data_IF_049631418477
#
_entry.id   IF_049631418477
#
_cell.length_a   1.000
_cell.length_b   1.000
_cell.length_c   1.000
_cell.angle_alpha   90.00
_cell.angle_beta   90.00
_cell.angle_gamma   90.00
#
_symmetry.space_group_name_H-M   'P 1'
#
loop_
_entity.id
_entity.type
_entity.pdbx_description
1 polymer ?
#
# COMPACT_ATOMS: atom_id res chain seq x y z
N UNK A 1 28.83 33.51 1.23
CA UNK A 1 28.13 32.80 1.30
C UNK A 1 27.99 31.16 0.74
N UNK A 2 29.05 30.23 1.20
CA UNK A 2 29.73 29.06 0.12
C UNK A 2 28.49 28.41 0.22
N UNK A 3 28.31 28.09 -1.17
CA UNK A 3 27.44 27.29 -2.03
C UNK A 3 28.05 25.91 -1.62
N UNK A 4 27.33 25.27 -1.00
CA UNK A 4 27.34 23.80 -0.66
C UNK A 4 27.64 22.85 -1.62
N UNK A 5 28.76 22.31 -1.75
CA UNK A 5 29.40 21.59 -3.30
C UNK A 5 28.31 20.64 -3.54
N UNK A 6 27.82 20.88 -4.90
CA UNK A 6 27.52 20.07 -5.90
C UNK A 6 25.79 19.65 -5.61
N UNK A 7 25.14 20.64 -5.08
CA UNK A 7 23.43 20.71 -5.30
C UNK A 7 23.07 20.60 -6.45
N UNK A 8 21.83 20.34 -6.83
CA UNK A 8 21.56 20.55 -8.17
C UNK A 8 19.96 21.61 -8.26
N UNK A 9 19.71 22.24 -9.23
CA UNK A 9 18.84 23.12 -8.70
C UNK A 9 17.70 22.53 -10.28
N UNK A 10 16.53 22.65 -9.75
CA UNK A 10 15.02 21.82 -10.48
C UNK A 10 14.32 22.74 -10.33
N UNK A 11 13.55 23.21 -11.53
CA UNK A 11 12.50 24.05 -11.33
C UNK A 11 12.92 25.10 -10.44
N UNK A 12 14.05 26.03 -10.13
CA UNK A 12 14.20 27.05 -9.12
C UNK A 12 14.55 26.24 -8.21
N UNK A 13 14.45 25.37 -7.45
CA UNK A 13 14.61 24.72 -6.45
C UNK A 13 16.10 23.73 -6.56
N UNK A 14 16.73 24.17 -5.22
CA UNK A 14 17.56 23.37 -4.55
C UNK A 14 17.55 22.24 -3.99
N UNK A 15 18.01 21.18 -4.69
CA UNK A 15 18.12 19.89 -4.15
C UNK A 15 19.59 19.46 -3.48
N UNK A 16 19.41 18.92 -2.55
CA UNK A 16 20.83 18.49 -1.67
C UNK A 16 21.38 17.80 -2.38
N UNK A 17 22.68 17.52 -2.97
CA UNK A 17 23.72 16.17 -3.20
C UNK A 17 23.42 15.14 -1.91
N UNK A 18 22.74 14.51 -1.51
CA UNK A 18 22.32 13.17 -0.65
C UNK A 18 21.77 12.27 -0.98
N UNK A 19 21.50 11.32 -0.30
CA UNK A 19 20.61 10.15 -0.61
C UNK A 19 19.53 9.86 0.29
N UNK A 20 18.72 9.23 0.44
CA UNK A 20 17.53 8.86 1.11
C UNK A 20 18.44 7.02 1.56
N UNK A 21 18.37 6.99 2.71
CA UNK A 21 18.31 5.72 3.24
C UNK A 21 17.62 4.73 3.65
N UNK A 22 16.70 3.51 2.83
CA UNK A 22 16.08 2.49 3.22
C UNK A 22 16.24 1.33 3.67
N UNK A 23 15.11 0.40 4.56
CA UNK A 23 15.39 -0.47 5.10
C UNK A 23 15.04 -1.65 4.54
N UNK A 24 15.36 -3.00 4.63
CA UNK A 24 14.73 -3.91 4.02
C UNK A 24 13.31 -4.77 4.96
N UNK A 25 12.66 -4.81 4.15
CA UNK A 25 11.46 -5.17 4.90
C UNK A 25 10.48 -6.39 4.05
N UNK A 26 9.55 -6.98 4.37
CA UNK A 26 8.57 -7.94 3.86
C UNK A 26 7.68 -7.50 3.25
N UNK A 27 7.13 -7.59 2.07
CA UNK A 27 6.32 -7.33 1.12
C UNK A 27 5.49 -8.12 0.90
N UNK A 28 4.07 -7.67 0.86
CA UNK A 28 3.03 -8.09 0.13
C UNK A 28 2.34 -7.45 -0.91
N UNK A 29 1.00 -8.14 -1.59
CA UNK A 29 0.34 -7.22 -2.76
C UNK A 29 -0.71 -8.06 -2.96
N UNK A 30 -2.27 -7.83 -2.54
CA UNK A 30 -3.01 -7.82 -2.71
C UNK A 30 -4.03 -7.48 -3.52
N UNK A 31 -4.67 -8.06 -4.41
CA UNK A 31 -6.09 -7.33 -5.19
C UNK A 31 -7.35 -7.39 -4.30
N UNK A 32 -8.01 -6.52 -4.01
CA UNK A 32 -9.26 -6.60 -3.63
C UNK A 32 -10.33 -5.62 -5.39
N UNK A 33 -11.07 -6.81 -5.37
CA UNK A 33 -12.45 -6.41 -6.16
C UNK A 33 -13.75 -6.73 -5.48
N UNK A 34 -14.83 -5.38 -5.91
CA UNK A 34 -16.09 -5.66 -5.27
C UNK A 34 -16.80 -4.94 -6.89
N UNK A 35 -18.40 -5.38 -6.40
CA UNK A 35 -19.58 -4.61 -7.27
C UNK A 35 -18.83 -3.73 -8.04
N UNK A 36 -18.57 -2.35 -7.29
CA UNK A 36 -18.13 -1.06 -7.55
C UNK A 36 -17.00 -0.37 -7.76
N UNK A 37 -16.42 0.60 -8.16
CA UNK A 37 -14.94 1.27 -7.90
C UNK A 37 -15.35 1.66 -6.12
N UNK A 38 -16.79 2.31 -6.21
CA UNK A 38 -16.45 2.48 -4.37
C UNK A 38 -16.45 1.67 -3.53
N UNK A 39 -16.87 0.71 -3.65
CA UNK A 39 -16.86 -0.77 -2.65
C UNK A 39 -15.45 -1.24 -2.80
N UNK A 40 -14.79 -1.69 -3.49
CA UNK A 40 -13.80 -1.81 -3.71
C UNK A 40 -12.16 -0.72 -3.15
N UNK A 41 -13.15 0.63 -3.15
CA UNK A 41 -12.42 1.72 -2.46
C UNK A 41 -12.48 1.54 -0.97
N UNK A 42 -13.47 1.73 -0.77
CA UNK A 42 -14.13 1.22 0.75
C UNK A 42 -13.23 0.01 2.00
N UNK A 43 -13.02 -0.93 1.00
CA UNK A 43 -12.17 -2.17 1.83
C UNK A 43 -10.92 -1.86 1.35
N UNK A 44 -10.47 -1.23 0.50
CA UNK A 44 -8.82 -0.63 0.72
C UNK A 44 -8.58 0.01 1.67
N UNK A 45 -9.83 1.62 1.62
CA UNK A 45 -8.96 2.43 2.83
C UNK A 45 -9.35 1.65 3.91
N UNK A 46 -10.40 0.94 4.40
CA UNK A 46 -10.52 0.25 5.74
C UNK A 46 -9.28 -0.80 5.76
N UNK A 47 -8.79 -1.53 5.24
CA UNK A 47 -7.55 -2.98 5.03
C UNK A 47 -6.28 -1.48 5.47
N UNK A 48 -6.02 -0.12 4.77
CA UNK A 48 -4.89 0.69 5.11
C UNK A 48 -4.41 1.50 6.37
N UNK A 49 -6.11 1.45 6.63
CA UNK A 49 -6.06 2.22 7.76
C UNK A 49 -5.21 1.67 9.10
N UNK A 50 -5.02 2.51 9.76
CA UNK A 50 -4.09 2.47 11.16
C UNK A 50 -2.59 1.80 10.75
N UNK A 51 -1.82 1.67 9.72
CA UNK A 51 -0.86 1.26 8.95
C UNK A 51 0.43 2.25 8.69
N UNK A 52 0.56 3.20 9.19
CA UNK A 52 1.44 4.79 8.88
C UNK A 52 2.98 4.05 8.82
N UNK A 53 3.42 3.69 10.19
CA UNK A 53 4.58 2.85 10.24
C UNK A 53 4.54 1.69 11.05
N UNK A 54 6.04 0.90 10.42
CA UNK A 54 5.66 -0.46 11.67
C UNK A 54 6.05 -0.61 12.97
N UNK A 55 6.68 1.18 13.32
CA UNK A 55 7.03 1.05 14.39
C UNK A 55 5.86 0.75 15.93
N UNK A 56 4.63 1.61 15.19
CA UNK A 56 3.42 1.70 16.20
C UNK A 56 2.35 1.20 15.59
N UNK A 57 2.12 1.02 14.54
CA UNK A 57 0.76 0.57 13.29
C UNK A 57 1.32 -1.09 13.32
N UNK A 58 2.21 -1.92 13.65
CA UNK A 58 2.34 -3.30 13.01
C UNK A 58 2.70 -3.62 11.74
N UNK A 59 2.15 -2.50 11.04
CA UNK A 59 2.35 -2.85 9.61
C UNK A 59 2.33 -1.38 8.97
N UNK A 60 2.79 -1.35 7.56
CA UNK A 60 2.90 -0.30 6.68
C UNK A 60 1.97 -1.02 5.76
N UNK A 61 0.81 0.07 5.41
CA UNK A 61 0.01 -0.35 4.28
C UNK A 61 -0.44 0.40 3.31
N UNK A 62 -0.61 0.76 2.25
CA UNK A 62 -0.78 1.41 0.94
C UNK A 62 -2.03 1.29 0.50
N UNK A 63 -3.00 1.76 -0.90
CA UNK A 63 -3.33 1.85 -1.84
C UNK A 63 -2.41 2.18 -2.89
N UNK A 64 -1.88 0.77 -3.63
CA UNK A 64 -1.31 1.40 -4.97
C UNK A 64 -1.61 1.90 -6.45
N UNK A 65 -2.68 1.51 -6.10
CA UNK A 65 -3.82 2.04 -7.76
C UNK A 65 -4.89 1.24 -7.36
N UNK A 66 -5.80 1.97 -7.88
CA UNK A 66 -7.03 1.50 -8.60
C UNK A 66 -6.86 0.76 -9.82
N UNK A 67 -8.05 -0.45 -9.97
CA UNK A 67 -7.73 -1.46 -11.30
C UNK A 67 -9.23 -1.64 -12.00
N UNK A 68 -9.20 -1.17 -13.17
CA UNK A 68 -10.29 -1.60 -13.95
C UNK A 68 -10.43 -3.32 -13.86
N UNK A 69 -12.12 -3.56 -14.28
CA UNK A 69 -12.12 -4.84 -14.31
C UNK A 69 -11.54 -5.95 -15.28
N UNK A 70 -10.93 -5.41 -16.22
CA UNK A 70 -10.20 -5.56 -17.43
C UNK A 70 -8.63 -6.23 -16.96
N UNK A 71 -8.20 -5.52 -15.65
CA UNK A 71 -7.12 -5.96 -14.85
C UNK A 71 -7.29 -6.56 -13.61
N UNK A 72 -8.32 -7.63 -13.86
CA UNK A 72 -8.17 -8.05 -12.46
C UNK A 72 -9.05 -10.04 -12.56
N UNK A 73 -8.77 -10.73 -11.73
CA UNK A 73 -9.14 -12.10 -12.14
C UNK A 73 -10.19 -12.69 -12.35
N UNK A 74 -11.51 -11.35 -11.70
CA UNK A 74 -12.82 -12.13 -12.03
C UNK A 74 -13.84 -10.93 -12.71
N UNK A 75 -13.09 -10.25 -13.04
CA UNK A 75 -13.23 -9.20 -14.10
C UNK A 75 -14.63 -8.15 -13.42
N UNK A 76 -13.72 -7.90 -12.28
CA UNK A 76 -14.70 -6.54 -11.82
C UNK A 76 -13.51 -5.79 -11.22
N UNK A 77 -14.50 -4.23 -11.00
CA UNK A 77 -13.02 -3.28 -10.69
C UNK A 77 -12.37 -3.97 -9.33
N UNK A 78 -11.43 -3.29 -8.99
CA UNK A 78 -11.03 -3.43 -7.74
C UNK A 78 -9.59 -2.28 -7.38
N UNK A 79 -8.89 -2.93 -5.86
CA UNK A 79 -7.76 -1.96 -5.92
C UNK A 79 -6.35 -3.10 -5.49
N UNK A 80 -5.55 -2.51 -5.71
CA UNK A 80 -4.44 -3.15 -5.70
C UNK A 80 -3.71 -2.44 -4.04
N UNK A 81 -3.61 -3.19 -3.31
CA UNK A 81 -2.50 -2.96 -2.29
C UNK A 81 -1.47 -3.69 -1.68
N UNK A 82 -1.07 -2.63 -1.12
CA UNK A 82 0.80 -3.00 -0.76
C UNK A 82 0.55 -3.43 0.98
N UNK A 83 1.40 -4.00 1.56
CA UNK A 83 1.40 -4.33 3.05
C UNK A 83 2.95 -4.69 3.01
N UNK A 84 3.35 -3.91 4.00
CA UNK A 84 4.93 -4.48 4.65
C UNK A 84 4.77 -4.25 5.73
N UNK A 85 6.01 -5.32 6.38
CA UNK A 85 6.44 -5.32 7.55
C UNK A 85 7.59 -6.19 8.21
N UNK A 86 8.55 -6.01 9.41
CA UNK A 86 9.60 -6.25 9.12
C UNK A 86 9.96 -8.07 9.42
N UNK A 87 8.72 -8.63 9.59
CA UNK A 87 9.02 -10.19 9.00
C UNK A 87 8.05 -10.91 8.40
N UNK A 88 8.33 -11.87 7.77
CA UNK A 88 7.10 -12.53 7.41
C UNK A 88 6.31 -13.14 8.06
N UNK A 89 6.26 -13.26 9.21
CA UNK A 89 5.36 -14.16 10.15
C UNK A 89 4.36 -12.74 10.50
N UNK A 90 5.38 -11.67 11.01
CA UNK A 90 4.62 -10.48 11.37
C UNK A 90 3.47 -10.32 9.91
N UNK A 91 3.97 -10.08 8.66
CA UNK A 91 3.14 -9.77 7.74
C UNK A 91 2.01 -10.91 7.20
N UNK A 92 2.26 -12.45 7.21
CA UNK A 92 1.51 -13.08 7.51
C UNK A 92 0.40 -12.52 8.74
N UNK A 93 0.32 -12.36 9.87
CA UNK A 93 -0.72 -12.26 10.69
C UNK A 93 -1.47 -10.58 10.38
N UNK A 94 -0.62 -9.92 10.04
CA UNK A 94 -1.48 -8.36 9.54
C UNK A 94 -2.34 -8.59 8.73
N UNK A 95 -2.06 -9.63 7.56
CA UNK A 95 -2.73 -9.87 6.43
C UNK A 95 -3.83 -10.43 6.79
N UNK A 96 -4.01 -11.75 7.51
CA UNK A 96 -4.85 -12.18 7.98
C UNK A 96 -5.79 -11.44 8.75
N UNK A 97 -5.59 -10.57 10.23
CA UNK A 97 -6.42 -9.70 10.56
C UNK A 97 -6.95 -8.52 9.43
N UNK A 98 -6.05 -8.05 9.10
CA UNK A 98 -6.52 -7.06 8.13
C UNK A 98 -7.60 -7.11 6.73
N UNK A 99 -7.37 -8.59 6.28
CA UNK A 99 -8.46 -9.66 5.39
C UNK A 99 -9.60 -9.56 5.88
N UNK A 100 -9.44 -10.25 7.43
CA UNK A 100 -10.59 -11.12 8.38
C UNK A 100 -11.44 -9.91 8.66
N UNK A 101 -11.00 -8.46 9.00
CA UNK A 101 -11.76 -7.70 9.71
C UNK A 101 -11.84 -6.43 9.04
N UNK A 102 -11.39 -6.00 7.76
CA UNK A 102 -11.32 -4.70 6.90
C UNK A 102 -12.02 -5.21 5.46
N UNK A 103 -11.88 -6.80 4.76
CA UNK A 103 -12.36 -6.75 3.81
C UNK A 103 -13.28 -7.76 3.80
N UNK A 104 -13.30 -9.01 3.95
CA UNK A 104 -14.07 -9.79 4.51
C UNK A 104 -15.54 -9.23 4.66
N UNK A 105 -15.93 -8.19 5.89
CA UNK A 105 -16.57 -7.71 6.09
C UNK A 105 -17.25 -6.79 5.32
N UNK A 106 -16.67 -6.09 4.28
CA UNK A 106 -17.01 -5.60 3.25
C UNK A 106 -17.79 -6.04 2.51
N UNK A 107 -18.91 -5.01 2.10
CA UNK A 107 -19.95 -5.40 0.87
C UNK A 107 -19.11 -6.02 -0.21
N UNK A 108 -19.73 -7.08 -0.96
CA UNK A 108 -19.44 -7.53 -2.38
C UNK A 108 -17.92 -7.88 -2.44
N UNK A 109 -16.79 -7.40 -1.72
CA UNK A 109 -15.65 -8.04 -1.76
C UNK A 109 -15.40 -9.53 -1.92
N UNK A 110 -13.88 -9.37 -3.28
CA UNK A 110 -13.13 -10.67 -3.20
C UNK A 110 -12.24 -10.44 -3.32
N UNK A 111 -10.90 -11.36 -3.00
CA UNK A 111 -9.51 -10.66 -2.50
C UNK A 111 -8.52 -11.90 -3.44
N UNK A 112 -7.52 -11.99 -4.04
CA UNK A 112 -6.62 -12.20 -4.97
C UNK A 112 -4.97 -11.79 -4.20
N UNK A 113 -4.12 -12.62 -4.48
CA UNK A 113 -2.74 -12.42 -5.21
C UNK A 113 -2.50 -11.47 -6.03
N UNK A 114 -1.70 -10.54 -5.26
CA UNK A 114 -1.84 -9.73 -6.63
C UNK A 114 0.00 -9.68 -7.04
#
# INVERSE_FOLDING_TARGET
MNQAPDSVTLNGVTIDDTFAEAFPMKATRVLITAHNETWARHAAVAMTGFATSVIACGCEAGIERMLGADETPDGRPGASVLLFAMSGKELAKQLERRVGQCVLTCPTTAIFAG
#
